data_IF_002925164201
#
_entry.id   IF_002925164201
#
_cell.length_a   1.000
_cell.length_b   1.000
_cell.length_c   1.000
_cell.angle_alpha   90.00
_cell.angle_beta   90.00
_cell.angle_gamma   90.00
#
_symmetry.space_group_name_H-M   'P 1'
#
loop_
_entity.id
_entity.type
_entity.pdbx_description
1 polymer ?
#
# COMPACT_ATOMS: atom_id res chain seq x y z
N UNK A 1 9.83 22.50 -6.38
CA UNK A 1 10.99 22.02 -6.12
C UNK A 1 10.81 20.97 -4.76
N UNK A 2 9.88 21.29 -3.87
CA UNK A 2 9.53 19.63 -3.11
C UNK A 2 8.92 18.16 -3.96
N UNK A 3 9.20 18.18 -4.98
CA UNK A 3 8.18 16.76 -6.18
C UNK A 3 9.84 16.43 -6.40
N UNK A 4 10.63 16.75 -6.68
CA UNK A 4 12.07 16.03 -6.84
C UNK A 4 13.26 15.78 -6.25
N UNK A 5 13.01 16.70 -5.02
CA UNK A 5 13.57 15.80 -4.00
C UNK A 5 12.59 14.68 -3.46
N UNK A 6 11.74 14.74 -3.46
CA UNK A 6 10.55 13.45 -3.08
C UNK A 6 10.99 12.26 -3.89
N UNK A 7 11.11 12.58 -5.27
CA UNK A 7 11.46 11.46 -6.38
C UNK A 7 12.76 11.08 -6.23
N UNK A 8 14.01 11.84 -5.94
CA UNK A 8 15.42 11.70 -5.63
C UNK A 8 15.48 10.67 -4.21
N UNK A 9 14.70 11.04 -3.15
CA UNK A 9 14.67 10.30 -1.80
C UNK A 9 13.67 8.88 -2.23
N UNK A 10 12.83 8.85 -3.31
CA UNK A 10 12.24 7.49 -3.66
C UNK A 10 13.30 6.50 -4.23
N UNK A 11 14.07 7.37 -5.24
CA UNK A 11 14.95 6.23 -5.99
C UNK A 11 15.80 5.83 -5.38
N UNK A 12 16.90 6.22 -4.14
CA UNK A 12 17.20 6.35 -3.10
C UNK A 12 16.91 4.95 -1.89
N UNK A 13 15.78 4.89 -1.76
CA UNK A 13 14.87 3.88 -1.29
C UNK A 13 15.12 2.53 -1.53
N UNK A 14 14.42 2.98 -2.98
CA UNK A 14 14.42 1.86 -4.02
C UNK A 14 15.78 0.89 -3.92
N UNK A 15 16.62 1.49 -4.44
CA UNK A 15 18.03 0.98 -4.44
C UNK A 15 18.46 0.10 -2.83
N UNK A 16 17.96 1.39 -1.73
CA UNK A 16 18.15 0.47 -0.45
C UNK A 16 17.13 -1.08 0.00
N UNK A 17 15.93 -0.41 -1.02
CA UNK A 17 15.45 -1.84 -0.73
C UNK A 17 15.56 -3.10 -1.39
N UNK A 18 16.23 -3.01 -2.54
CA UNK A 18 16.55 -4.05 -3.06
C UNK A 18 17.92 -4.50 -2.60
N UNK A 19 18.63 -3.46 -1.75
CA UNK A 19 20.31 -3.51 -1.35
C UNK A 19 19.35 -4.94 0.16
N UNK A 20 18.34 -4.53 0.97
CA UNK A 20 18.41 -4.97 2.21
C UNK A 20 17.40 -6.47 1.51
N UNK A 21 16.72 -6.54 0.18
CA UNK A 21 16.33 -7.88 -0.01
C UNK A 21 16.94 -8.79 -0.61
N UNK A 22 18.85 -8.59 -1.33
CA UNK A 22 19.92 -9.04 -1.44
C UNK A 22 20.45 -9.48 -0.08
N UNK A 23 20.63 -8.99 0.93
CA UNK A 23 21.66 -9.37 1.92
C UNK A 23 20.41 -9.98 2.85
N UNK A 24 19.41 -10.18 2.37
CA UNK A 24 18.19 -11.09 3.10
C UNK A 24 18.17 -12.67 2.42
N UNK A 25 18.37 -12.77 1.15
CA UNK A 25 18.30 -13.65 0.58
C UNK A 25 19.76 -14.60 0.82
N UNK A 26 20.60 -13.91 0.81
CA UNK A 26 21.91 -14.38 1.80
C UNK A 26 21.93 -14.76 3.03
N UNK A 27 21.31 -14.06 3.86
CA UNK A 27 20.69 -14.41 5.08
C UNK A 27 20.21 -15.94 5.42
N UNK A 28 19.45 -16.40 4.02
CA UNK A 28 19.07 -17.49 3.99
C UNK A 28 20.26 -18.81 4.16
N UNK A 29 21.07 -18.13 3.66
CA UNK A 29 22.11 -19.35 3.07
C UNK A 29 23.32 -19.52 3.87
N UNK A 30 23.91 -18.19 4.73
CA UNK A 30 24.96 -18.47 5.09
C UNK A 30 24.74 -18.95 6.66
N UNK A 31 26.00 -19.44 7.54
CA UNK A 31 26.06 -19.78 8.74
C UNK A 31 27.37 -19.04 9.29
N UNK A 32 27.12 -18.87 10.78
CA UNK A 32 27.99 -18.69 11.59
C UNK A 32 28.32 -17.43 11.68
N UNK A 33 29.79 -16.87 12.05
CA UNK A 33 30.53 -15.42 12.16
C UNK A 33 29.46 -14.60 10.42
N UNK A 34 29.42 -15.47 9.40
CA UNK A 34 28.87 -14.50 8.63
C UNK A 34 27.74 -14.89 8.34
N UNK A 35 27.00 -14.97 8.88
CA UNK A 35 25.54 -14.59 8.97
C UNK A 35 25.19 -13.57 10.33
N UNK A 36 26.35 -13.63 10.87
CA UNK A 36 26.26 -12.36 12.12
C UNK A 36 26.90 -11.30 11.57
N UNK A 37 27.81 -10.87 10.75
CA UNK A 37 28.53 -9.76 10.08
C UNK A 37 26.96 -9.27 9.30
N UNK A 38 26.48 -10.07 8.30
CA UNK A 38 25.50 -10.07 7.28
C UNK A 38 24.14 -9.70 8.22
N UNK A 39 23.64 -9.74 9.21
CA UNK A 39 22.57 -9.29 10.44
C UNK A 39 23.20 -7.72 10.57
N UNK A 40 24.62 -7.50 11.03
CA UNK A 40 24.54 -5.79 11.62
C UNK A 40 24.62 -5.39 10.15
N UNK A 41 24.97 -5.90 9.14
CA UNK A 41 24.87 -5.22 7.96
C UNK A 41 23.71 -4.67 7.42
N UNK A 42 22.64 -5.91 7.96
CA UNK A 42 21.03 -5.90 7.20
C UNK A 42 20.38 -4.56 8.73
N UNK A 43 20.94 -4.57 9.53
CA UNK A 43 20.04 -3.63 10.95
C UNK A 43 21.03 -2.56 10.41
N UNK A 44 22.04 -2.32 10.18
CA UNK A 44 22.05 -0.32 9.97
C UNK A 44 21.87 -0.11 8.83
N UNK A 45 21.76 -0.97 7.37
CA UNK A 45 20.94 -0.61 5.94
C UNK A 45 19.19 -0.61 6.76
N UNK A 46 18.70 -1.26 7.72
CA UNK A 46 17.55 -1.17 8.04
C UNK A 46 17.13 0.18 8.81
N UNK A 47 17.83 0.93 9.38
CA UNK A 47 18.10 1.53 9.95
C UNK A 47 17.80 3.25 8.91
N UNK A 48 18.62 2.80 8.31
CA UNK A 48 19.35 4.44 6.77
C UNK A 48 17.81 3.54 6.18
N UNK A 49 17.36 2.92 5.54
CA UNK A 49 15.90 2.86 5.17
C UNK A 49 14.64 3.54 6.01
N UNK A 50 14.83 3.29 7.22
CA UNK A 50 13.30 3.93 8.26
C UNK A 50 13.95 5.38 8.25
N UNK A 51 15.29 6.03 8.37
CA UNK A 51 15.38 7.67 7.71
C UNK A 51 15.05 8.12 7.00
N UNK A 52 15.75 7.37 5.52
CA UNK A 52 14.96 7.64 4.81
C UNK A 52 13.16 7.98 3.98
N UNK A 53 12.62 6.88 4.32
CA UNK A 53 11.34 6.87 4.76
C UNK A 53 10.50 8.32 5.46
N UNK A 54 11.62 8.42 7.14
CA UNK A 54 10.80 9.61 7.87
C UNK A 54 11.16 10.87 7.03
N UNK A 55 12.44 11.07 6.46
CA UNK A 55 12.48 12.44 5.62
C UNK A 55 11.19 12.22 4.52
N UNK A 56 11.15 10.93 3.72
CA UNK A 56 10.29 11.37 2.66
C UNK A 56 8.71 11.82 3.33
N UNK A 57 8.81 11.17 4.60
CA UNK A 57 7.08 11.91 5.47
C UNK A 57 7.41 13.41 5.44
N UNK A 58 8.73 13.56 5.78
CA UNK A 58 8.87 15.28 5.79
C UNK A 58 8.36 16.27 4.65
N UNK A 59 8.95 15.43 3.50
CA UNK A 59 8.86 16.27 2.42
C UNK A 59 7.51 16.30 1.66
N UNK A 60 6.79 14.88 1.88
CA UNK A 60 5.46 15.42 1.86
C UNK A 60 4.43 16.29 2.43
N UNK A 61 4.83 16.77 3.72
CA UNK A 61 3.93 17.54 4.08
C UNK A 61 4.23 19.19 3.38
N UNK A 62 5.28 19.48 3.06
CA UNK A 62 5.26 20.47 1.88
C UNK A 62 4.81 20.15 0.59
N UNK A 63 4.37 18.89 -0.05
CA UNK A 63 3.65 18.84 -0.66
C UNK A 63 2.44 19.14 -1.40
N UNK A 64 1.71 19.33 -2.73
CA UNK A 64 0.17 19.70 -2.56
C UNK A 64 -0.39 18.17 -2.34
N UNK A 65 -1.94 18.69 -1.88
CA UNK A 65 -2.84 17.90 -1.57
C UNK A 65 -2.94 16.68 -2.29
N UNK A 66 -2.74 16.56 -3.74
CA UNK A 66 -3.06 15.53 -4.39
C UNK A 66 -2.07 14.51 -4.67
N UNK A 67 -0.96 15.20 -4.64
CA UNK A 67 0.34 14.28 -4.59
C UNK A 67 1.02 13.29 -2.89
N UNK A 68 -0.25 14.28 -2.00
CA UNK A 68 0.66 13.64 -0.75
C UNK A 68 -0.76 12.70 -0.82
N UNK A 69 -2.00 12.18 -1.19
CA UNK A 69 -3.10 11.22 -0.73
C UNK A 69 -2.42 10.11 -1.69
N UNK A 70 -1.43 9.85 -2.80
CA UNK A 70 -1.05 9.15 -3.34
C UNK A 70 0.29 8.87 -2.56
N UNK A 71 1.35 9.57 -2.21
CA UNK A 71 2.38 9.22 -1.79
C UNK A 71 2.20 8.68 -0.10
N UNK A 72 1.68 8.73 0.33
CA UNK A 72 1.25 8.44 1.63
C UNK A 72 0.63 7.10 1.51
N UNK A 73 0.07 6.55 0.83
CA UNK A 73 -0.25 5.09 0.24
C UNK A 73 0.50 4.17 0.22
N UNK A 74 1.73 4.90 -0.70
CA UNK A 74 3.18 3.79 -0.82
C UNK A 74 4.15 4.08 0.33
N UNK A 75 4.18 5.05 1.03
CA UNK A 75 4.93 5.01 2.18
C UNK A 75 4.24 4.10 3.51
N UNK A 76 2.89 4.19 3.47
CA UNK A 76 2.17 3.12 4.24
C UNK A 76 2.61 1.41 3.68
N UNK A 77 2.64 1.26 2.80
CA UNK A 77 3.32 0.18 2.44
C UNK A 77 4.58 -0.26 2.73
N UNK A 78 5.41 1.07 2.05
CA UNK A 78 6.80 0.52 2.19
C UNK A 78 6.90 0.77 3.77
N UNK A 79 6.43 0.95 4.41
CA UNK A 79 6.90 0.92 6.51
C UNK A 79 6.61 -0.93 6.63
N UNK A 80 5.55 -0.87 6.13
CA UNK A 80 4.92 -2.55 5.89
C UNK A 80 5.85 -3.67 5.75
N UNK A 81 6.12 -3.33 4.45
CA UNK A 81 7.18 -4.43 3.58
C UNK A 81 8.55 -4.11 4.84
N UNK A 82 9.09 -2.98 5.60
CA UNK A 82 10.33 -2.68 6.07
C UNK A 82 10.15 -3.65 7.25
N UNK A 83 9.05 -3.38 7.81
CA UNK A 83 9.03 -4.73 8.77
C UNK A 83 8.30 -6.03 9.11
N UNK A 84 8.27 -6.65 7.75
CA UNK A 84 8.19 -8.13 7.77
C UNK A 84 9.36 -8.49 7.35
N UNK A 85 10.44 -7.69 6.66
CA UNK A 85 11.71 -7.88 6.16
C UNK A 85 12.07 -8.08 7.62
N UNK A 86 11.91 -7.23 8.67
CA UNK A 86 12.89 -7.07 10.12
C UNK A 86 12.25 -8.70 10.55
N UNK A 87 11.17 -8.54 10.46
CA UNK A 87 10.58 -9.90 11.57
C UNK A 87 11.06 -11.06 10.81
N UNK A 88 11.32 -11.26 9.63
CA UNK A 88 12.06 -12.27 9.27
C UNK A 88 13.63 -12.60 9.58
N UNK A 89 14.27 -10.95 9.17
CA UNK A 89 15.91 -11.64 10.17
C UNK A 89 16.19 -11.69 11.08
N UNK A 90 15.07 -10.93 12.18
CA UNK A 90 14.85 -11.37 13.75
C UNK A 90 14.69 -13.19 13.68
N UNK A 91 13.80 -13.50 13.34
CA UNK A 91 13.02 -15.60 13.13
C UNK A 91 14.73 -15.76 12.98
N UNK A 92 15.23 -15.24 12.13
CA UNK A 92 16.82 -16.24 11.58
C UNK A 92 17.88 -15.96 12.56
N UNK A 93 18.03 -14.82 13.00
CA UNK A 93 18.79 -14.54 14.04
C UNK A 93 18.67 -15.28 15.41
N UNK A 94 17.20 -15.70 15.48
CA UNK A 94 17.02 -16.19 16.87
C UNK A 94 17.39 -17.86 16.64
N UNK A 95 17.63 -18.72 15.59
CA UNK A 95 18.37 -19.61 15.01
C UNK A 95 19.77 -20.01 15.24
N UNK A 96 20.25 -18.79 15.04
CA UNK A 96 21.57 -19.12 15.36
C UNK A 96 22.25 -19.05 17.16
N UNK A 97 21.05 -18.56 17.73
CA UNK A 97 21.44 -18.45 19.25
C UNK A 97 21.04 -19.61 20.14
N UNK A 98 20.05 -20.51 19.38
CA UNK A 98 19.71 -21.83 19.68
C UNK A 98 20.93 -22.94 19.23
N UNK A 99 21.64 -22.81 17.87
CA UNK A 99 22.34 -23.60 17.73
C UNK A 99 24.44 -23.23 18.42
N UNK A 100 24.51 -22.12 18.78
CA UNK A 100 25.80 -22.36 19.78
C UNK A 100 25.54 -22.54 20.86
N UNK A 101 24.17 -23.09 21.76
CA UNK A 101 23.93 -23.36 23.09
C UNK A 101 24.34 -24.84 23.45
N UNK A 102 24.07 -25.39 22.30
CA UNK A 102 23.93 -26.69 22.16
C UNK A 102 25.32 -27.64 21.82
N UNK A 103 26.32 -27.16 21.63
CA UNK A 103 27.54 -27.24 20.98
C UNK A 103 28.79 -27.25 22.56
N UNK A 104 28.70 -26.52 23.37
CA UNK A 104 29.75 -26.32 24.19
C UNK A 104 29.59 -26.94 25.76
N UNK A 105 28.83 -28.00 25.90
CA UNK A 105 28.31 -28.44 27.03
C UNK A 105 28.93 -30.16 27.54
N UNK A 106 29.89 -30.35 26.38
CA UNK A 106 30.82 -31.90 26.52
C UNK A 106 31.70 -31.58 26.52
N UNK A 107 33.10 -31.36 27.34
CA UNK A 107 34.44 -32.01 27.41
C UNK A 107 35.04 -30.79 28.42
N UNK A 108 34.66 -31.19 29.89
CA UNK A 108 36.04 -31.25 31.17
C UNK A 108 35.83 -31.66 32.43
N UNK A 109 35.38 -33.04 32.51
CA UNK A 109 35.60 -33.05 34.26
C UNK A 109 36.91 -33.59 33.94
N UNK A 110 37.77 -32.84 35.37
CA UNK A 110 37.39 -33.61 36.54
C UNK A 110 38.45 -32.45 37.47
N UNK A 111 38.63 -31.29 37.37
CA UNK A 111 39.57 -30.75 38.48
C UNK A 111 38.93 -29.31 38.92
N UNK A 112 37.67 -29.14 38.56
CA UNK A 112 37.19 -27.56 39.10
C UNK A 112 35.52 -27.47 39.58
N UNK A 113 35.62 -28.56 39.89
CA UNK A 113 33.89 -29.29 40.30
C UNK A 113 33.24 -27.95 41.60
N UNK A 114 33.84 -26.79 42.11
CA UNK A 114 33.65 -26.42 42.89
C UNK A 114 32.95 -25.25 42.44
N UNK A 115 34.28 -24.26 41.80
CA UNK A 115 34.15 -23.32 41.21
C UNK A 115 33.72 -22.92 39.74
N UNK A 116 32.87 -24.09 39.12
CA UNK A 116 32.27 -24.46 38.02
C UNK A 116 30.75 -24.50 38.45
N UNK A 117 30.72 -24.78 39.94
CA UNK A 117 28.96 -25.17 40.21
C UNK A 117 29.00 -23.44 40.43
N UNK A 118 29.83 -22.59 41.17
CA UNK A 118 29.43 -21.43 41.36
C UNK A 118 29.27 -20.63 40.66
N UNK A 119 29.90 -20.63 38.99
CA UNK A 119 30.13 -20.01 37.75
C UNK A 119 28.60 -20.64 37.00
N UNK A 120 28.51 -22.05 37.04
CA UNK A 120 27.10 -22.30 36.91
C UNK A 120 25.83 -21.55 37.36
N UNK A 121 26.17 -21.61 38.41
CA UNK A 121 25.02 -20.65 39.43
C UNK A 121 24.54 -19.08 39.09
N UNK A 122 25.62 -18.63 38.66
CA UNK A 122 25.58 -17.03 38.44
C UNK A 122 24.90 -17.50 36.67
N UNK A 123 25.86 -17.79 35.85
CA UNK A 123 25.34 -18.13 34.92
C UNK A 123 23.89 -18.54 34.12
N UNK A 124 23.27 -19.14 35.35
CA UNK A 124 21.89 -20.20 34.97
C UNK A 124 20.90 -18.34 35.97
N UNK A 125 21.54 -17.86 36.62
CA UNK A 125 21.29 -16.67 37.04
C UNK A 125 21.15 -15.49 35.86
N UNK A 126 22.35 -15.40 35.23
CA UNK A 126 22.02 -14.07 33.92
C UNK A 126 21.60 -14.70 33.21
N UNK A 127 21.14 -16.17 32.63
CA UNK A 127 19.92 -16.14 31.63
C UNK A 127 18.62 -16.47 31.89
N UNK A 128 18.57 -16.64 33.25
CA UNK A 128 17.41 -16.22 34.23
C UNK A 128 16.50 -14.91 34.05
N UNK A 129 17.96 -13.84 34.02
CA UNK A 129 17.73 -12.42 34.20
C UNK A 129 17.30 -11.76 32.39
N UNK A 130 17.96 -12.49 31.98
CA UNK A 130 17.95 -12.39 30.47
C UNK A 130 16.46 -12.42 29.86
N UNK A 131 16.34 -14.13 30.59
CA UNK A 131 14.89 -14.37 30.09
C UNK A 131 13.86 -13.94 30.24
N UNK A 132 14.11 -13.21 31.67
CA UNK A 132 12.83 -12.30 32.26
C UNK A 132 12.93 -10.62 31.62
N UNK A 133 14.29 -10.01 31.29
CA UNK A 133 13.90 -9.10 30.29
C UNK A 133 13.88 -9.28 28.81
N UNK A 134 13.74 -10.31 28.64
CA UNK A 134 13.58 -11.15 27.29
C UNK A 134 11.67 -10.79 26.95
N UNK A 135 11.33 -11.24 28.69
CA UNK A 135 9.64 -11.56 28.52
C UNK A 135 9.26 -10.07 28.50
N UNK A 136 9.81 -9.03 29.49
CA UNK A 136 9.05 -8.00 29.68
C UNK A 136 8.95 -7.22 28.50
N UNK A 137 10.54 -7.28 27.23
CA UNK A 137 10.29 -6.93 26.03
C UNK A 137 8.85 -7.24 25.25
N UNK A 138 9.09 -8.44 25.14
CA UNK A 138 8.10 -9.18 24.27
C UNK A 138 6.46 -8.81 24.71
N UNK A 139 6.19 -8.58 26.24
CA UNK A 139 5.00 -7.91 26.67
C UNK A 139 4.54 -6.95 26.30
N UNK A 140 5.75 -5.54 26.36
CA UNK A 140 5.67 -4.27 25.85
C UNK A 140 5.36 -4.06 24.01
N UNK A 141 6.07 -5.14 23.50
CA UNK A 141 5.71 -5.49 21.83
C UNK A 141 4.55 -6.18 21.61
N UNK A 142 4.02 -6.92 22.26
CA UNK A 142 2.66 -7.65 22.22
C UNK A 142 1.42 -6.70 22.28
N UNK A 143 1.94 -5.78 23.22
CA UNK A 143 0.57 -4.45 23.93
C UNK A 143 0.43 -3.68 22.72
N UNK A 144 1.94 -3.43 22.21
CA UNK A 144 1.90 -2.20 20.87
C UNK A 144 1.58 -2.65 20.02
N UNK A 145 1.71 -4.46 19.55
CA UNK A 145 0.52 -4.79 18.53
C UNK A 145 -0.56 -4.76 18.65
N UNK A 146 -1.21 -5.11 20.05
CA UNK A 146 -2.72 -4.67 19.79
C UNK A 146 -3.14 -3.76 19.78
N UNK A 147 -2.61 -2.53 20.05
CA UNK A 147 -2.64 -1.14 20.06
C UNK A 147 -2.79 -0.85 18.66
N UNK A 148 -1.71 -1.22 17.57
CA UNK A 148 -2.03 -1.21 16.13
C UNK A 148 -3.02 -1.94 15.58
N UNK A 149 -3.23 -3.26 16.10
CA UNK A 149 -4.24 -3.72 15.73
C UNK A 149 -5.95 -3.43 15.80
N UNK A 150 -5.67 -2.48 16.74
CA UNK A 150 -6.78 -1.70 17.28
C UNK A 150 -6.88 -1.03 16.06
N UNK A 151 -5.84 -0.01 16.19
CA UNK A 151 -6.10 1.20 15.10
C UNK A 151 -6.29 0.50 13.44
N UNK A 152 -5.92 -0.33 13.14
CA UNK A 152 -5.96 -1.26 12.03
C UNK A 152 -7.37 -1.93 11.92
N UNK A 153 -8.00 -2.41 13.10
CA UNK A 153 -9.79 -2.27 13.21
C UNK A 153 -11.11 -1.40 13.08
N UNK A 154 -10.16 0.12 13.55
CA UNK A 154 -11.15 0.97 13.36
C UNK A 154 -10.75 1.72 11.88
N UNK A 155 -9.69 1.89 11.32
CA UNK A 155 -9.76 2.30 9.92
C UNK A 155 -10.19 1.21 8.54
N UNK A 156 -9.92 0.04 9.34
CA UNK A 156 -11.38 -0.98 8.21
C UNK A 156 -12.56 -0.61 8.63
N UNK A 157 -12.81 -0.43 9.70
CA UNK A 157 -14.30 0.34 9.62
C UNK A 157 -14.54 1.29 9.24
N UNK A 158 -13.90 2.69 8.70
CA UNK A 158 -14.34 3.93 7.71
C UNK A 158 -13.53 3.43 6.85
N UNK A 159 -12.97 2.68 6.30
CA UNK A 159 -12.71 2.35 5.06
C UNK A 159 -14.32 1.15 3.90
N UNK A 160 -14.92 0.28 5.18
CA UNK A 160 -15.97 -0.17 4.90
C UNK A 160 -17.01 1.05 4.82
N UNK A 161 -16.81 1.73 5.99
CA UNK A 161 -18.22 3.05 5.72
C UNK A 161 -17.73 3.77 4.35
N UNK A 162 -16.72 4.07 3.65
CA UNK A 162 -16.69 4.37 2.72
C UNK A 162 -16.86 3.95 1.34
N UNK A 163 -16.79 2.47 1.47
CA UNK A 163 -16.69 1.56 0.08
C UNK A 163 -18.43 1.85 0.14
N UNK A 164 -19.24 1.17 1.36
CA UNK A 164 -20.75 1.67 1.13
C UNK A 164 -21.54 2.89 0.85
N UNK A 165 -20.84 3.97 1.58
CA UNK A 165 -21.38 4.98 0.79
C UNK A 165 -20.90 4.95 -0.44
N UNK A 166 -20.02 4.97 -1.48
CA UNK A 166 -19.71 4.72 -2.87
C UNK A 166 -20.45 3.75 -3.36
N UNK A 167 -20.69 2.67 -2.85
CA UNK A 167 -21.93 1.40 -3.54
C UNK A 167 -23.26 2.37 -3.15
N UNK A 168 -23.42 2.94 -2.40
CA UNK A 168 -24.86 3.47 -2.38
C UNK A 168 -25.02 4.66 -3.53
N UNK A 169 -23.93 5.56 -4.18
CA UNK A 169 -23.66 6.23 -4.86
C UNK A 169 -24.19 6.10 -6.60
N UNK A 170 -23.10 4.99 -5.87
CA UNK A 170 -23.15 4.18 -7.97
C UNK A 170 -24.58 3.63 -8.21
N UNK A 171 -25.15 2.98 -7.10
CA UNK A 171 -26.68 2.87 -7.04
C UNK A 171 -27.58 3.77 -7.42
N UNK A 172 -27.42 5.33 -6.98
CA UNK A 172 -27.96 6.15 -6.68
C UNK A 172 -27.78 6.85 -8.41
N UNK A 173 -27.02 6.99 -8.79
CA UNK A 173 -26.26 7.08 -10.28
C UNK A 173 -26.94 6.48 -11.49
N UNK A 174 -26.76 4.75 -11.33
CA UNK A 174 -27.29 4.07 -11.97
C UNK A 174 -28.71 4.68 -12.67
N UNK A 175 -29.73 4.44 -11.51
CA UNK A 175 -30.94 4.88 -11.31
C UNK A 175 -30.98 6.41 -11.74
N UNK A 176 -30.02 7.63 -11.87
CA UNK A 176 -30.53 8.98 -12.56
C UNK A 176 -30.00 8.85 -13.65
N UNK A 177 -28.98 7.77 -14.18
CA UNK A 177 -28.28 7.38 -15.30
C UNK A 177 -29.88 6.63 -16.52
N UNK A 178 -30.82 6.12 -15.91
CA UNK A 178 -31.76 5.41 -16.30
C UNK A 178 -33.17 6.37 -16.69
N UNK A 179 -33.25 7.63 -15.69
CA UNK A 179 -34.19 8.50 -16.03
C UNK A 179 -33.02 9.43 -17.14
N UNK A 180 -32.37 10.34 -17.18
CA UNK A 180 -31.39 10.85 -18.19
C UNK A 180 -31.68 9.86 -19.68
N UNK A 181 -31.54 8.78 -19.44
CA UNK A 181 -31.70 8.22 -20.98
C UNK A 181 -33.65 8.67 -21.52
N UNK A 182 -34.23 8.13 -20.43
CA UNK A 182 -35.41 8.26 -20.86
C UNK A 182 -35.86 10.05 -21.27
N UNK A 183 -35.22 10.55 -20.69
CA UNK A 183 -35.96 12.05 -21.03
C UNK A 183 -35.20 12.24 -22.40
N UNK A 184 -33.76 12.15 -22.47
CA UNK A 184 -32.91 12.22 -23.55
C UNK A 184 -33.79 11.60 -25.04
N UNK A 185 -34.74 10.44 -24.76
CA UNK A 185 -35.33 9.40 -26.13
C UNK A 185 -36.41 10.20 -25.95
N UNK A 186 -36.81 10.65 -24.88
CA UNK A 186 -38.15 11.72 -25.17
C UNK A 186 -37.87 13.15 -26.72
N UNK A 187 -36.73 13.75 -25.82
CA UNK A 187 -36.41 14.99 -26.52
C UNK A 187 -36.36 14.57 -27.91
N UNK A 188 -35.25 13.76 -28.28
CA UNK A 188 -34.75 12.69 -29.57
C UNK A 188 -36.17 12.64 -30.13
N UNK A 189 -37.22 12.19 -30.07
CA UNK A 189 -38.12 11.68 -30.48
C UNK A 189 -38.99 13.09 -31.06
N UNK A 190 -38.94 13.92 -30.00
CA UNK A 190 -39.57 15.33 -30.43
C UNK A 190 -38.67 16.33 -31.49
N UNK A 191 -37.52 15.86 -31.55
CA UNK A 191 -36.67 16.77 -32.54
C UNK A 191 -36.80 15.84 -34.19
N UNK A 192 -37.15 15.14 -34.17
CA UNK A 192 -37.14 13.68 -35.20
C UNK A 192 -38.57 14.51 -35.80
N UNK A 193 -39.28 14.10 -35.01
CA UNK A 193 -40.78 14.39 -35.52
C UNK A 193 -41.12 16.33 -35.90
N UNK A 194 -40.33 16.75 -35.62
CA UNK A 194 -40.18 18.21 -35.79
C UNK A 194 -39.57 18.56 -36.87
N UNK A 195 -38.50 17.77 -37.46
CA UNK A 195 -37.66 17.84 -37.90
C UNK A 195 -38.06 17.00 -39.55
N UNK A 196 -39.20 16.29 -39.50
CA UNK A 196 -40.13 15.63 -40.50
C UNK A 196 -41.32 16.54 -40.65
N UNK A 197 -41.86 16.75 -39.97
CA UNK A 197 -43.00 17.84 -40.34
C UNK A 197 -42.57 18.89 -40.89
N UNK A 198 -41.60 19.90 -40.60
CA UNK A 198 -40.95 20.29 -41.64
C UNK A 198 -40.32 20.08 -42.98
N UNK A 199 -39.44 18.91 -43.02
CA UNK A 199 -39.63 18.80 -44.66
C UNK A 199 -40.17 18.30 -45.18
N UNK A 200 -41.88 17.74 -44.75
CA UNK A 200 -43.16 17.49 -45.11
C UNK A 200 -43.63 18.89 -46.06
N UNK A 201 -43.55 20.01 -45.26
CA UNK A 201 -43.87 21.41 -45.43
C UNK A 201 -43.73 21.92 -46.56
N UNK A 202 -42.26 21.76 -46.33
CA UNK A 202 -41.39 22.56 -47.53
C UNK A 202 -41.39 21.63 -48.87
N UNK A 203 -41.25 20.39 -48.93
CA UNK A 203 -41.84 19.70 -50.02
C UNK A 203 -43.16 20.11 -50.96
N UNK A 204 -44.19 19.92 -50.10
CA UNK A 204 -45.74 20.44 -50.35
C UNK A 204 -45.41 21.95 -50.73
N UNK A 205 -45.52 22.74 -50.35
CA UNK A 205 -44.56 24.10 -50.93
C UNK A 205 -44.25 24.07 -52.17
N UNK A 206 -43.01 23.35 -52.20
CA UNK A 206 -42.30 23.17 -53.83
C UNK A 206 -43.15 22.73 -55.00
N UNK A 207 -43.88 21.61 -54.55
CA UNK A 207 -44.88 21.28 -55.52
C UNK A 207 -46.26 21.97 -55.66
N UNK A 208 -46.61 22.94 -54.59
CA UNK A 208 -47.76 24.27 -55.09
C UNK A 208 -46.98 24.88 -56.18
N UNK A 209 -45.76 25.37 -55.85
CA UNK A 209 -45.27 26.60 -56.51
C UNK A 209 -45.55 26.07 -57.75
N UNK A 210 -44.34 24.66 -57.96
CA UNK A 210 -44.03 24.03 -59.11
C UNK A 210 -44.88 24.10 -60.10
N UNK A 211 -46.51 22.97 -59.42
CA UNK A 211 -47.93 23.05 -60.11
C UNK A 211 -48.63 24.47 -61.03
N UNK A 212 -48.29 25.47 -59.87
CA UNK A 212 -48.74 27.08 -60.97
C UNK A 212 -47.75 27.48 -61.66
N UNK A 213 -46.71 27.14 -61.66
CA UNK A 213 -45.49 27.66 -62.98
C UNK A 213 -46.17 26.53 -64.17
N UNK A 214 -46.36 25.52 -63.85
CA UNK A 214 -46.46 24.78 -64.74
C UNK A 214 -48.16 24.63 -65.53
N UNK A 215 -48.56 24.97 -64.49
CA UNK A 215 -50.18 26.00 -65.17
C UNK A 215 -50.10 27.23 -65.95
N UNK A 216 -49.32 28.18 -65.14
CA UNK A 216 -49.18 29.57 -66.18
C UNK A 216 -48.12 29.26 -67.40
N UNK A 217 -47.18 28.61 -67.47
CA UNK A 217 -46.74 28.44 -68.57
C UNK A 217 -47.65 27.39 -69.17
N UNK A 218 -48.47 26.79 -69.42
CA UNK A 218 -49.30 26.12 -70.63
C UNK A 218 -50.38 26.50 -70.75
N UNK A 219 -51.20 27.27 -69.84
CA UNK A 219 -52.46 27.94 -69.40
C UNK A 219 -51.97 29.01 -70.78
N UNK A 220 -50.77 29.51 -70.90
CA UNK A 220 -50.30 30.39 -71.65
C UNK A 220 -50.07 30.34 -72.90
N UNK A 221 -49.90 29.34 -73.55
CA UNK A 221 -49.93 28.97 -75.18
C UNK A 221 -51.00 28.31 -75.26
#
# INVERSE_FOLDING_TARGET
MSSEQYEKLHELYKELYTKLQKIQERLQSCYGEEKKKLLREFSEKQKEANEMLSEMEYELKSAPPTFRHQAAGQLRAYKRDLVKLQMEANYNALEVSTKERETYSVENEHSTRLESQRALLLQGTESLNRATDSIARSHRIAAETDAIGTDIIEELGEQREKLERTKGRLVGTSENLSKSRKILRSMSRKIVTNKLLLSIIIILELAILGGLIYYKFFSKR
#
